data_IF_115014985831
#
_entry.id   IF_115014985831
#
_cell.length_a   1.000
_cell.length_b   1.000
_cell.length_c   1.000
_cell.angle_alpha   90.00
_cell.angle_beta   90.00
_cell.angle_gamma   90.00
#
_symmetry.space_group_name_H-M   'P 1'
#
loop_
_entity.id
_entity.type
_entity.pdbx_description
1 polymer ?
#
# COMPACT_ATOMS: atom_id res chain seq x y z
N UNK A 1 -5.54 0.20 -16.79
CA UNK A 1 -4.31 -0.36 -16.69
C UNK A 1 -3.97 -0.93 -15.10
N UNK A 2 -4.95 -1.48 -14.81
CA UNK A 2 -4.33 -2.08 -13.12
C UNK A 2 -3.15 -2.52 -12.50
N UNK A 3 -2.69 -1.16 -12.27
CA UNK A 3 -1.23 -1.59 -11.85
C UNK A 3 -1.19 -1.93 -10.57
N UNK A 4 -0.67 -3.58 -10.51
CA UNK A 4 -0.94 -4.34 -8.85
C UNK A 4 0.80 -4.01 -8.53
N UNK A 5 0.99 -3.47 -7.57
CA UNK A 5 2.50 -3.43 -6.54
C UNK A 5 2.57 -4.32 -5.78
N UNK A 6 3.49 -5.42 -5.71
CA UNK A 6 4.29 -5.50 -4.11
C UNK A 6 4.19 -4.59 -2.83
N UNK A 7 4.65 -4.99 -2.14
CA UNK A 7 4.78 -4.93 -0.34
C UNK A 7 5.74 -3.29 -0.85
N UNK A 8 7.08 -3.97 -1.51
CA UNK A 8 8.48 -3.28 -1.53
C UNK A 8 8.00 -2.31 -2.74
N UNK A 9 7.13 -2.89 -3.76
CA UNK A 9 7.39 -1.99 -4.77
C UNK A 9 6.46 -0.64 -4.61
N UNK A 10 5.25 -0.71 -3.07
CA UNK A 10 4.58 -0.01 -3.25
C UNK A 10 5.42 0.89 -2.17
N UNK A 11 6.75 0.32 -1.25
CA UNK A 11 7.30 1.26 -0.51
C UNK A 11 7.87 2.03 -1.02
N UNK A 12 8.98 1.57 -2.17
CA UNK A 12 9.47 2.56 -2.97
C UNK A 12 8.44 3.53 -3.66
N UNK A 13 7.38 3.28 -4.20
CA UNK A 13 6.20 4.45 -4.94
C UNK A 13 5.85 5.81 -3.76
N UNK A 14 5.89 5.09 -2.48
CA UNK A 14 5.55 6.38 -1.44
C UNK A 14 7.14 6.48 -0.58
N UNK A 15 8.12 6.00 -0.77
CA UNK A 15 9.36 6.44 -0.67
C UNK A 15 9.29 6.41 1.22
N UNK A 16 8.84 5.14 1.43
CA UNK A 16 8.92 4.60 2.81
C UNK A 16 9.19 3.30 2.86
N UNK A 17 9.52 3.05 4.32
CA UNK A 17 9.87 1.76 4.68
C UNK A 17 8.61 0.19 4.57
N UNK A 18 9.05 -0.75 4.02
CA UNK A 18 8.30 -1.86 3.92
C UNK A 18 7.13 -2.17 5.09
N UNK A 19 7.84 -1.90 6.27
CA UNK A 19 7.38 -1.92 7.58
C UNK A 19 6.39 -0.68 8.13
N UNK A 20 6.47 0.08 7.62
CA UNK A 20 5.05 1.23 7.10
C UNK A 20 3.63 0.72 6.51
N UNK A 21 4.35 0.41 5.09
CA UNK A 21 3.45 -0.55 4.48
C UNK A 21 2.79 -1.27 4.96
N UNK A 22 3.11 -2.43 5.89
CA UNK A 22 2.55 -3.36 5.93
C UNK A 22 1.79 -2.93 7.57
N UNK A 23 2.14 -1.51 8.26
CA UNK A 23 1.74 -1.27 8.95
C UNK A 23 0.35 -0.35 8.90
N UNK A 24 -0.04 0.12 7.58
CA UNK A 24 -0.71 0.86 6.90
C UNK A 24 -1.87 -0.07 6.60
N UNK A 25 -1.59 -1.49 6.47
CA UNK A 25 -2.60 -2.32 6.16
C UNK A 25 -2.99 -3.05 6.96
N UNK A 26 -2.09 -3.25 8.30
CA UNK A 26 -2.97 -3.45 9.41
C UNK A 26 -3.92 -2.63 10.17
N UNK A 27 -3.50 -1.65 9.82
CA UNK A 27 -4.85 -0.55 10.13
C UNK A 27 -5.71 0.17 9.52
N UNK A 28 -6.08 -1.02 8.27
CA UNK A 28 -6.68 -1.20 7.34
C UNK A 28 -6.72 0.69 6.68
N UNK A 29 -5.91 1.09 6.66
CA UNK A 29 -5.64 2.86 5.92
C UNK A 29 -5.29 2.10 4.19
N UNK A 30 -4.79 1.05 4.43
CA UNK A 30 -4.13 0.88 2.71
C UNK A 30 -4.75 -0.45 2.39
N UNK A 31 -5.88 -1.08 1.08
CA UNK A 31 -6.27 -2.27 0.67
C UNK A 31 -4.92 -2.93 0.54
N UNK A 32 -5.00 -3.87 0.52
CA UNK A 32 -4.31 -4.88 -0.46
C UNK A 32 -4.89 -6.03 0.05
N UNK A 33 -4.39 -6.85 -1.14
CA UNK A 33 -4.56 -8.93 -0.82
C UNK A 33 -3.49 -9.40 -0.81
N UNK A 34 -4.10 -10.22 0.07
CA UNK A 34 -2.35 -11.20 1.17
C UNK A 34 -2.53 -12.04 -0.37
N UNK A 35 -0.99 -12.11 -0.74
CA UNK A 35 -0.21 -13.86 -1.45
C UNK A 35 0.20 -14.40 -1.11
N UNK A 36 -0.84 -14.94 0.40
CA UNK A 36 -0.43 -16.20 1.30
C UNK A 36 0.42 -15.94 2.50
N UNK A 37 0.87 -17.10 3.44
CA UNK A 37 1.72 -16.81 4.33
C UNK A 37 2.81 -16.04 4.40
N UNK A 38 3.63 -16.49 3.25
CA UNK A 38 5.34 -15.98 3.05
C UNK A 38 5.34 -15.02 1.60
N UNK A 39 3.86 -14.88 0.98
CA UNK A 39 4.34 -13.96 -0.73
C UNK A 39 4.02 -12.52 -0.04
N UNK A 40 4.08 -11.75 0.73
CA UNK A 40 3.60 -10.89 1.14
C UNK A 40 2.06 -10.06 0.78
N UNK A 41 1.96 -8.75 0.70
CA UNK A 41 1.10 -7.88 -0.10
C UNK A 41 0.93 -7.26 -1.51
N UNK A 42 0.21 -7.87 -2.44
CA UNK A 42 0.18 -6.98 -3.37
C UNK A 42 -1.20 -5.95 -3.19
N UNK A 43 -0.79 -5.03 -4.23
CA UNK A 43 -1.43 -3.79 -3.18
C UNK A 43 -1.76 -2.62 -4.68
N UNK A 44 -3.13 -2.32 -5.03
CA UNK A 44 -3.39 -2.01 -6.44
C UNK A 44 -3.07 -0.58 -6.10
N UNK A 45 -2.60 0.23 -6.96
CA UNK A 45 -1.63 1.72 -7.32
C UNK A 45 -3.11 2.69 -6.92
N UNK A 46 -4.33 2.24 -7.51
CA UNK A 46 -5.51 3.08 -6.79
C UNK A 46 -5.72 3.72 -5.63
N UNK A 47 -5.52 2.44 -4.78
CA UNK A 47 -5.73 2.49 -3.41
C UNK A 47 -4.77 2.98 -2.74
N UNK A 48 -3.31 2.89 -3.39
CA UNK A 48 -2.08 3.60 -2.95
C UNK A 48 -2.49 5.27 -3.20
N UNK A 49 -2.75 5.84 -4.43
CA UNK A 49 -3.52 6.71 -4.83
C UNK A 49 -4.79 7.70 -3.77
N UNK A 50 -5.30 6.75 -3.90
CA UNK A 50 -6.26 6.98 -2.40
C UNK A 50 -5.90 7.23 -1.33
N UNK A 51 -5.06 6.90 -0.87
CA UNK A 51 -4.66 6.77 0.45
C UNK A 51 -3.73 8.35 0.60
N UNK A 52 -2.94 8.36 -0.64
CA UNK A 52 -2.31 9.64 -0.61
C UNK A 52 -3.15 11.12 -0.63
N UNK A 53 -4.18 10.76 -1.60
CA UNK A 53 -5.63 11.82 -1.58
C UNK A 53 -6.03 12.35 -0.22
N UNK A 54 -6.35 11.21 0.55
CA UNK A 54 -7.38 11.23 1.83
C UNK A 54 -5.79 12.07 2.94
N UNK A 55 -4.47 11.84 2.57
CA UNK A 55 -3.55 11.90 3.85
C UNK A 55 -3.53 13.25 2.94
N UNK A 56 -3.64 14.02 2.08
CA UNK A 56 -3.59 15.25 1.64
C UNK A 56 -4.94 16.34 2.14
N UNK A 57 -6.14 15.66 1.91
CA UNK A 57 -7.46 15.94 2.52
C UNK A 57 -7.16 15.91 4.00
N UNK A 58 -6.69 15.86 4.87
CA UNK A 58 -6.40 15.94 5.96
C UNK A 58 -5.31 16.17 6.81
N UNK A 59 -4.86 17.48 6.22
CA UNK A 59 -4.05 18.28 6.29
C UNK A 59 -4.03 19.78 5.85
#
# INVERSE_FOLDING_TARGET
MDDILKTKEAAEYLKVGEAYIRQLIRLKKLRAYGEGRRGGYRIRKEDINSYINNKLKNK
#
